data_IF_972149475724
#
_entry.id   IF_972149475724
#
_cell.length_a   1.000
_cell.length_b   1.000
_cell.length_c   1.000
_cell.angle_alpha   90.00
_cell.angle_beta   90.00
_cell.angle_gamma   90.00
#
_symmetry.space_group_name_H-M   'P 1'
#
loop_
_entity.id
_entity.type
_entity.pdbx_description
1 polymer ?
#
# COMPACT_ATOMS: atom_id res chain seq x y z
N UNK A 1 -15.52 -32.23 -1.82
CA UNK A 1 -15.13 -30.47 -2.57
C UNK A 1 -14.35 -29.67 -1.93
N UNK A 2 -13.06 -29.73 -1.59
CA UNK A 2 -12.14 -28.92 -0.54
C UNK A 2 -12.54 -27.62 -0.87
N UNK A 3 -12.62 -26.84 0.32
CA UNK A 3 -13.49 -25.05 0.10
C UNK A 3 -11.85 -24.65 -0.66
N UNK A 4 -11.57 -24.01 -1.80
CA UNK A 4 -10.41 -23.54 -2.00
C UNK A 4 -10.48 -22.21 -0.89
N UNK A 5 -9.28 -22.45 0.08
CA UNK A 5 -8.97 -21.26 0.94
C UNK A 5 -8.49 -20.09 0.37
N UNK A 6 -9.31 -19.25 0.60
CA UNK A 6 -9.03 -17.67 0.26
C UNK A 6 -7.25 -17.63 -0.16
N UNK A 7 -7.06 -16.65 -0.86
CA UNK A 7 -5.32 -16.49 -1.01
C UNK A 7 -4.41 -15.69 0.15
N UNK A 8 -5.39 -14.91 1.15
CA UNK A 8 -4.93 -14.69 2.05
C UNK A 8 -5.08 -15.28 3.44
N UNK A 9 -5.68 -16.32 3.35
CA UNK A 9 -6.16 -17.27 4.51
C UNK A 9 -4.48 -17.92 5.49
N UNK A 10 -4.46 -17.41 6.80
CA UNK A 10 -3.56 -16.97 7.59
C UNK A 10 -2.24 -16.59 7.59
N UNK A 11 -2.12 -15.32 6.46
CA UNK A 11 -1.43 -14.60 6.13
C UNK A 11 -1.67 -13.03 6.41
N UNK A 12 -1.12 -11.91 7.05
CA UNK A 12 -0.95 -10.54 7.43
C UNK A 12 -0.02 -9.94 6.63
N UNK A 13 -1.01 -9.31 5.50
CA UNK A 13 -0.60 -7.84 5.36
C UNK A 13 -0.06 -6.65 6.28
N UNK A 14 0.83 -6.24 6.30
CA UNK A 14 1.61 -4.85 7.11
C UNK A 14 1.31 -3.80 6.14
N UNK A 15 0.46 -3.48 6.23
CA UNK A 15 -0.73 -2.03 5.37
C UNK A 15 -0.10 -0.93 6.11
N UNK A 16 0.60 0.11 4.90
CA UNK A 16 0.71 1.46 5.32
C UNK A 16 -0.26 2.33 4.86
N UNK A 17 -0.44 3.35 5.77
CA UNK A 17 -1.17 4.52 5.28
C UNK A 17 -1.04 5.99 5.67
N UNK A 18 -0.95 7.27 4.87
CA UNK A 18 -0.50 8.65 5.26
C UNK A 18 -1.07 8.92 6.26
N UNK A 19 -0.75 9.74 6.95
CA UNK A 19 -1.87 10.94 7.34
C UNK A 19 -3.05 11.82 6.79
N UNK A 20 -2.91 11.46 5.08
CA UNK A 20 -3.90 12.49 4.38
C UNK A 20 -5.46 11.82 5.10
N UNK A 21 -5.90 12.62 4.96
CA UNK A 21 -7.55 12.50 5.11
C UNK A 21 -8.56 12.32 3.79
N UNK A 22 -7.81 13.14 2.46
CA UNK A 22 -8.33 12.83 1.42
C UNK A 22 -8.42 12.08 0.59
N UNK A 23 -8.68 11.78 -0.59
CA UNK A 23 -8.75 11.02 -2.06
C UNK A 23 -8.08 9.43 -1.48
N UNK A 24 -6.54 10.25 -1.20
CA UNK A 24 -5.46 9.13 -0.89
C UNK A 24 -6.03 7.96 0.51
N UNK A 25 -6.78 8.93 1.42
CA UNK A 25 -7.40 7.99 2.59
C UNK A 25 -8.07 7.18 2.27
N UNK A 26 -9.44 7.45 1.10
CA UNK A 26 -10.81 6.72 0.88
C UNK A 26 -9.79 5.02 -0.29
N UNK A 27 -8.29 5.49 -1.14
CA UNK A 27 -7.65 4.66 -1.59
C UNK A 27 -7.60 3.68 -0.77
N UNK A 28 -6.74 4.11 0.37
CA UNK A 28 -6.08 3.00 1.54
C UNK A 28 -6.92 2.25 2.06
N UNK A 29 -8.15 2.70 2.46
CA UNK A 29 -9.43 1.88 2.82
C UNK A 29 -10.36 0.69 1.92
N UNK A 30 -10.44 1.30 0.60
CA UNK A 30 -10.91 0.36 -0.17
C UNK A 30 -9.63 -0.66 -0.61
N UNK A 31 -8.10 -0.49 -0.64
CA UNK A 31 -7.50 -1.22 -0.57
C UNK A 31 -7.41 -2.54 0.79
N UNK A 32 -7.32 -1.99 1.44
CA UNK A 32 -7.36 -2.87 2.74
C UNK A 32 -8.73 -3.63 3.07
N UNK A 33 -10.05 -3.26 2.50
CA UNK A 33 -10.91 -3.88 2.27
C UNK A 33 -11.15 -4.95 1.30
N UNK A 34 -10.42 -4.77 0.05
CA UNK A 34 -10.49 -5.84 -0.78
C UNK A 34 -9.15 -7.12 -0.02
N UNK A 35 -8.17 -6.61 0.70
CA UNK A 35 -7.33 -7.56 0.91
C UNK A 35 -8.14 -8.35 2.15
N UNK A 36 -8.87 -8.25 3.14
CA UNK A 36 -9.73 -8.92 4.19
C UNK A 36 -11.18 -9.56 3.29
N UNK A 37 -11.32 -9.16 2.23
CA UNK A 37 -12.07 -9.79 1.50
C UNK A 37 -11.36 -11.24 0.52
N UNK A 38 -9.80 -10.70 0.50
CA UNK A 38 -9.08 -12.16 0.09
C UNK A 38 -8.68 -12.84 0.72
N UNK A 39 -9.29 -12.44 2.20
CA UNK A 39 -8.67 -13.55 3.53
C UNK A 39 -7.66 -13.15 4.03
N UNK A 40 -6.88 -12.23 3.97
CA UNK A 40 -5.86 -11.60 4.76
C UNK A 40 -6.16 -10.81 6.08
N UNK A 41 -5.35 -11.12 6.71
CA UNK A 41 -5.62 -10.15 8.04
C UNK A 41 -4.58 -9.18 7.88
N UNK A 42 -4.94 -7.25 8.65
CA UNK A 42 -4.54 -6.36 8.11
C UNK A 42 -4.07 -5.32 9.43
N UNK A 43 -2.99 -5.90 9.40
CA UNK A 43 -2.19 -5.07 10.39
C UNK A 43 -1.90 -3.27 9.41
N UNK A 44 -2.68 -2.11 10.68
CA UNK A 44 -2.53 -1.31 9.86
C UNK A 44 -0.80 -0.53 10.41
N UNK A 45 -0.18 0.56 9.85
CA UNK A 45 0.13 1.32 10.31
C UNK A 45 0.51 3.11 9.68
N UNK A 46 0.04 3.53 10.31
CA UNK A 46 0.30 5.25 10.31
C UNK A 46 1.27 5.52 10.18
N UNK A 47 1.76 6.51 8.95
CA UNK A 47 3.23 6.89 8.63
C UNK A 47 3.60 8.15 7.68
N UNK A 48 4.39 8.61 7.53
CA UNK A 48 4.46 9.61 6.36
C UNK A 48 5.07 9.07 5.36
N UNK A 49 4.72 8.72 4.57
CA UNK A 49 5.07 8.59 3.13
C UNK A 49 6.66 7.99 2.53
N UNK A 50 7.25 9.17 2.85
CA UNK A 50 8.59 8.89 3.04
C UNK A 50 9.10 7.27 3.96
N UNK A 51 8.86 7.48 5.06
CA UNK A 51 9.23 6.57 6.10
C UNK A 51 8.91 5.02 5.37
N UNK A 52 7.56 4.96 4.87
CA UNK A 52 7.15 3.94 4.29
C UNK A 52 8.27 3.50 3.36
N UNK A 53 8.90 4.04 2.80
CA UNK A 53 9.95 3.55 1.85
C UNK A 53 10.96 2.79 2.03
N UNK A 54 11.76 3.03 3.02
CA UNK A 54 12.44 2.79 3.81
C UNK A 54 12.31 1.32 4.72
N UNK A 55 10.74 1.59 5.32
CA UNK A 55 10.29 0.52 5.90
C UNK A 55 9.80 -0.82 4.90
N UNK A 56 9.49 -0.64 3.47
CA UNK A 56 9.43 -1.35 2.35
C UNK A 56 10.44 -2.08 2.00
N UNK A 57 11.26 -1.59 1.75
CA UNK A 57 12.54 -1.56 1.34
C UNK A 57 13.51 -2.55 2.40
N UNK A 58 12.97 -2.54 3.78
CA UNK A 58 13.74 -3.17 4.68
C UNK A 58 12.68 -4.66 5.25
N UNK A 59 11.46 -4.83 4.52
CA UNK A 59 10.51 -5.93 4.60
C UNK A 59 9.97 -5.58 5.70
N UNK A 60 9.76 -4.36 6.55
CA UNK A 60 8.57 -3.90 7.98
C UNK A 60 7.41 -3.55 7.93
N UNK A 61 7.20 -3.12 6.37
CA UNK A 61 5.96 -3.04 5.79
C UNK A 61 5.42 -3.27 4.09
N UNK A 62 4.27 -3.66 3.83
CA UNK A 62 4.35 -4.84 2.73
C UNK A 62 4.02 -3.74 1.58
N UNK A 63 2.70 -3.24 1.73
CA UNK A 63 1.90 -2.32 0.49
C UNK A 63 1.19 -0.71 1.19
N UNK A 64 1.61 0.41 0.35
CA UNK A 64 0.77 1.43 0.29
C UNK A 64 0.36 1.88 -0.85
N UNK A 65 -1.29 2.25 -0.94
CA UNK A 65 -1.83 2.40 -2.24
C UNK A 65 -1.89 3.52 -2.56
N UNK A 66 -1.88 4.27 -1.12
CA UNK A 66 -1.90 6.25 -1.30
C UNK A 66 -1.09 7.36 -1.68
N UNK A 67 0.02 6.50 -2.50
CA UNK A 67 1.44 6.98 -2.82
C UNK A 67 0.64 7.96 -4.49
N UNK A 68 1.40 9.43 -4.13
CA UNK A 68 1.35 10.32 -5.37
C UNK A 68 2.59 10.13 -6.40
N UNK A 69 2.46 9.88 -7.36
CA UNK A 69 3.54 9.62 -8.85
C UNK A 69 2.98 11.06 -9.35
N UNK A 70 3.99 11.64 -9.77
CA UNK A 70 5.51 11.59 -9.70
C UNK A 70 5.94 12.43 -8.31
N UNK A 71 5.04 12.52 -7.17
CA UNK A 71 5.97 13.48 -6.63
C UNK A 71 6.48 12.54 -5.11
N UNK A 72 6.24 11.28 -5.36
CA UNK A 72 7.08 10.75 -4.49
C UNK A 72 8.21 10.08 -5.01
N UNK A 73 8.07 10.42 -6.11
CA UNK A 73 9.32 9.24 -7.45
C UNK A 73 10.38 9.41 -6.75
N UNK A 74 11.00 10.42 -6.56
CA UNK A 74 12.56 10.69 -6.01
C UNK A 74 12.55 10.03 -4.70
N UNK A 75 11.42 9.60 -3.81
CA UNK A 75 12.05 8.65 -2.73
C UNK A 75 11.69 7.55 -2.77
N UNK A 76 11.43 6.80 -3.80
CA UNK A 76 11.09 5.92 -4.63
C UNK A 76 11.97 5.33 -5.11
N UNK A 77 12.95 6.05 -5.92
CA UNK A 77 13.98 5.78 -7.01
C UNK A 77 15.39 5.36 -5.86
N UNK A 78 15.09 5.71 -4.38
CA UNK A 78 16.24 5.67 -3.43
C UNK A 78 15.92 4.19 -3.24
N UNK A 79 15.48 3.58 -3.34
CA UNK A 79 15.16 2.02 -2.84
C UNK A 79 14.57 1.25 -4.27
N UNK A 80 14.66 1.22 -5.35
CA UNK A 80 13.90 0.83 -6.31
C UNK A 80 14.26 -1.06 -6.73
N UNK A 81 15.53 -0.61 -5.64
CA UNK A 81 16.03 -2.47 -6.13
C UNK A 81 15.15 -3.41 -5.04
N UNK A 82 14.65 -2.53 -3.63
CA UNK A 82 14.02 -3.45 -3.05
C UNK A 82 12.53 -3.15 -2.93
N UNK A 83 11.75 -2.26 -3.48
CA UNK A 83 10.35 -2.37 -3.50
C UNK A 83 10.03 -1.98 -5.10
N UNK A 84 8.89 -2.66 -5.56
CA UNK A 84 8.39 -2.70 -6.47
C UNK A 84 6.78 -1.68 -6.52
N UNK A 85 6.72 -0.73 -8.14
CA UNK A 85 5.45 -0.10 -8.39
C UNK A 85 4.56 -1.39 -9.06
N UNK A 86 3.07 -2.25 -8.27
CA UNK A 86 2.58 -2.91 -8.42
C UNK A 86 1.28 -2.66 -9.42
N UNK A 87 1.17 -0.94 -9.55
CA UNK A 87 0.20 -0.83 -10.38
C UNK A 87 -0.12 0.93 -10.30
N UNK A 88 -0.61 1.50 -10.97
CA UNK A 88 -0.88 2.65 -11.25
C UNK A 88 -1.84 3.33 -10.82
N UNK A 89 -2.23 2.91 -9.68
CA UNK A 89 -2.83 3.81 -8.40
C UNK A 89 -4.58 3.81 -9.39
N UNK A 90 -5.54 4.08 -8.23
CA UNK A 90 -6.83 4.15 -8.17
C UNK A 90 -7.53 5.89 -8.76
N UNK A 91 -6.33 6.88 -9.28
CA UNK A 91 -6.40 8.13 -9.35
C UNK A 91 -5.51 8.24 -9.60
N UNK A 92 -5.81 8.97 -11.44
CA UNK A 92 -5.17 9.28 -12.15
C UNK A 92 -5.40 10.26 -12.95
N UNK A 93 -4.49 11.28 -13.13
CA UNK A 93 -4.53 12.28 -14.29
C UNK A 93 -5.54 13.99 -13.33
N UNK A 94 -5.50 13.55 -11.74
CA UNK A 94 -6.13 14.60 -11.00
C UNK A 94 -5.19 15.65 -10.46
N UNK A 95 -3.88 15.01 -9.97
CA UNK A 95 -2.72 15.77 -8.80
C UNK A 95 -1.14 15.86 -9.34
N UNK A 96 -0.99 16.83 -9.67
CA UNK A 96 0.02 17.71 -9.47
C UNK A 96 -0.55 18.80 -8.07
N UNK A 97 -0.26 18.06 -6.83
CA UNK A 97 -0.45 18.76 -5.55
C UNK A 97 0.89 19.53 -5.67
#
# INVERSE_FOLDING_TARGET
AFAEDLPGSGKTVRYAQSDSLGANYVVAQIGMAAMKELGYDVKLSTLNTTLFFQAAAQGDLDIATDINFPQREPGYKKVEAEAEIVGGGLIQGGGIN
#
